data_IF_806477843722
#
_entry.id   IF_806477843722
#
_cell.length_a   1.000
_cell.length_b   1.000
_cell.length_c   1.000
_cell.angle_alpha   90.00
_cell.angle_beta   90.00
_cell.angle_gamma   90.00
#
_symmetry.space_group_name_H-M   'P 1'
#
loop_
_entity.id
_entity.type
_entity.pdbx_description
1 polymer ?
#
# COMPACT_ATOMS: atom_id res chain seq x y z
N UNK A 1 6.42 14.00 41.17
CA UNK A 1 5.72 13.12 39.94
C UNK A 1 5.96 13.05 38.64
N UNK A 2 7.08 13.08 38.62
CA UNK A 2 7.35 13.57 36.48
C UNK A 2 8.01 12.68 35.68
N UNK A 3 7.93 11.33 35.94
CA UNK A 3 8.65 10.53 35.14
C UNK A 3 7.53 9.74 34.07
N UNK A 4 6.26 9.52 34.22
CA UNK A 4 5.24 9.67 33.30
C UNK A 4 5.31 9.97 31.96
N UNK A 5 5.52 11.57 32.11
CA UNK A 5 4.98 11.99 30.44
C UNK A 5 5.98 12.06 29.36
N UNK A 6 7.14 12.26 29.84
CA UNK A 6 8.35 12.09 28.85
C UNK A 6 8.25 10.76 27.88
N UNK A 7 7.19 9.35 28.06
CA UNK A 7 7.52 8.48 27.36
C UNK A 7 6.24 8.77 26.49
N UNK A 8 5.20 9.27 26.90
CA UNK A 8 4.06 9.21 26.27
C UNK A 8 4.49 10.22 24.64
N UNK A 9 4.76 11.34 24.51
CA UNK A 9 5.31 12.39 23.53
C UNK A 9 6.19 11.31 22.65
N UNK A 10 7.33 10.77 22.79
CA UNK A 10 7.90 10.47 22.22
C UNK A 10 7.29 9.33 21.61
N UNK A 11 6.24 8.30 21.89
CA UNK A 11 5.66 6.93 22.00
C UNK A 11 4.97 8.09 20.33
N UNK A 12 3.75 8.87 20.82
CA UNK A 12 3.10 9.47 19.72
C UNK A 12 3.76 10.22 19.01
N UNK A 13 4.94 11.13 18.74
CA UNK A 13 5.92 11.33 17.57
C UNK A 13 6.44 10.47 16.37
N UNK A 14 6.29 9.22 17.50
CA UNK A 14 6.97 8.01 16.60
C UNK A 14 5.89 7.41 15.73
N UNK A 15 4.71 7.02 16.74
CA UNK A 15 3.41 6.50 15.81
C UNK A 15 3.07 7.69 14.42
N UNK A 16 2.80 8.98 15.17
CA UNK A 16 2.56 10.32 14.18
C UNK A 16 3.50 10.21 12.75
N UNK A 17 4.68 9.44 13.06
CA UNK A 17 5.70 9.67 12.06
C UNK A 17 5.68 7.78 11.13
N UNK A 18 5.14 7.49 11.89
CA UNK A 18 5.26 5.18 11.61
C UNK A 18 3.80 5.58 10.64
N UNK A 19 2.70 6.49 10.92
CA UNK A 19 1.55 6.90 10.13
C UNK A 19 1.75 7.17 8.44
N UNK A 20 2.65 8.44 8.77
CA UNK A 20 3.07 9.21 7.38
C UNK A 20 3.59 8.36 6.66
N UNK A 21 5.25 7.62 7.21
CA UNK A 21 5.29 6.59 6.57
C UNK A 21 4.18 5.66 5.17
N UNK A 22 3.59 5.06 6.81
CA UNK A 22 2.32 4.00 5.98
C UNK A 22 1.92 4.52 5.07
N UNK A 23 1.23 6.35 5.04
CA UNK A 23 0.56 6.35 4.65
C UNK A 23 1.40 6.86 2.74
N UNK A 24 2.27 7.21 2.64
CA UNK A 24 3.01 7.31 1.88
C UNK A 24 3.53 6.33 1.15
N UNK A 25 3.63 5.32 1.74
CA UNK A 25 3.97 4.34 1.03
C UNK A 25 2.47 3.58 0.55
N UNK A 26 1.32 3.58 1.33
CA UNK A 26 0.40 3.02 0.72
C UNK A 26 -0.16 3.95 -0.84
N UNK A 27 0.36 5.14 -0.61
CA UNK A 27 -0.01 6.39 -1.76
C UNK A 27 0.81 5.39 -3.05
N UNK A 28 2.21 5.24 -2.92
CA UNK A 28 2.88 4.78 -3.78
C UNK A 28 2.48 3.09 -4.29
N UNK A 29 1.95 2.08 -3.48
CA UNK A 29 1.69 1.00 -3.97
C UNK A 29 0.47 1.48 -4.56
N UNK A 30 -0.77 2.03 -4.30
CA UNK A 30 -1.66 2.52 -5.35
C UNK A 30 -1.29 2.64 -6.67
N UNK A 31 -0.12 3.88 -6.94
CA UNK A 31 0.38 4.38 -7.98
C UNK A 31 0.33 3.14 -8.77
N UNK A 32 1.59 2.48 -8.11
CA UNK A 32 2.46 1.50 -8.92
C UNK A 32 0.94 0.48 -9.49
N UNK A 33 -0.21 -0.12 -8.49
CA UNK A 33 -0.96 -0.71 -9.21
C UNK A 33 -2.15 -0.17 -10.25
N UNK A 34 -1.88 1.11 -10.25
CA UNK A 34 -2.70 1.90 -11.52
C UNK A 34 -1.93 1.93 -12.57
N UNK A 35 -1.18 2.20 -12.76
CA UNK A 35 0.07 2.16 -13.53
C UNK A 35 -0.17 1.18 -14.38
N UNK A 36 0.40 -0.07 -13.85
CA UNK A 36 0.51 -1.55 -14.08
C UNK A 36 -0.82 -2.13 -14.65
N UNK A 37 -1.82 -1.70 -14.21
CA UNK A 37 -3.27 -2.30 -14.78
C UNK A 37 -3.62 -1.48 -15.93
N UNK A 38 -2.90 -0.12 -16.05
CA UNK A 38 -3.40 0.28 -17.30
C UNK A 38 -2.43 -0.09 -18.46
N UNK A 39 -1.07 -0.18 -18.08
CA UNK A 39 0.02 -0.97 -19.02
C UNK A 39 -0.44 -2.26 -19.95
N UNK A 40 -1.17 -3.50 -18.77
CA UNK A 40 -1.83 -4.70 -18.62
C UNK A 40 -2.82 -4.27 -19.33
N UNK A 41 -3.93 -3.49 -19.63
CA UNK A 41 -5.02 -3.10 -20.07
C UNK A 41 -4.60 -2.54 -22.05
N UNK A 42 -3.93 -1.67 -22.15
CA UNK A 42 -3.24 -0.88 -23.43
C UNK A 42 -2.53 -2.46 -23.87
N UNK A 43 -1.48 -3.35 -23.20
CA UNK A 43 -1.25 -4.03 -23.88
C UNK A 43 -1.82 -5.37 -24.51
N UNK A 44 -2.56 -5.17 -23.75
CA UNK A 44 -3.38 -7.02 -23.76
C UNK A 44 -4.74 -7.27 -23.64
N UNK A 45 -5.52 -5.83 -23.57
CA UNK A 45 -7.11 -5.56 -23.37
C UNK A 45 -7.56 -6.22 -22.09
N UNK A 46 -6.54 -6.39 -21.17
CA UNK A 46 -7.26 -6.90 -19.70
C UNK A 46 -6.48 -6.70 -18.64
N UNK A 47 -6.29 -6.87 -17.66
CA UNK A 47 -5.62 -6.94 -16.03
C UNK A 47 -5.93 -8.01 -15.65
N UNK A 48 -5.24 -9.02 -15.65
CA UNK A 48 -5.47 -10.22 -14.78
C UNK A 48 -4.14 -10.55 -13.59
N UNK A 49 -4.93 -10.94 -12.52
CA UNK A 49 -3.83 -11.11 -11.20
C UNK A 49 -2.87 -11.66 -11.03
N UNK A 50 -2.82 -13.09 -12.05
CA UNK A 50 -2.21 -13.69 -12.45
C UNK A 50 -0.83 -12.64 -13.12
N UNK A 51 -1.04 -11.80 -13.81
CA UNK A 51 -0.12 -11.30 -14.72
C UNK A 51 0.58 -9.92 -14.10
N UNK A 52 -0.03 -8.88 -12.69
CA UNK A 52 0.09 -8.67 -12.26
C UNK A 52 0.92 -9.29 -11.18
N UNK A 53 0.57 -10.34 -10.55
CA UNK A 53 1.48 -10.85 -10.01
C UNK A 53 2.86 -11.47 -10.08
N UNK A 54 2.95 -12.15 -11.34
CA UNK A 54 4.04 -12.32 -12.18
C UNK A 54 5.29 -11.24 -12.03
N UNK A 55 4.35 -9.51 -12.50
CA UNK A 55 4.92 -8.76 -12.70
C UNK A 55 5.75 -8.06 -11.09
N UNK A 56 4.87 -7.96 -10.21
CA UNK A 56 4.91 -7.36 -9.27
C UNK A 56 6.32 -8.08 -8.15
N UNK A 57 6.01 -9.88 -8.09
CA UNK A 57 6.62 -11.09 -7.52
C UNK A 57 6.10 -11.33 -6.63
N UNK A 58 4.99 -11.33 -6.62
CA UNK A 58 3.81 -11.90 -5.52
C UNK A 58 3.10 -12.61 -5.85
N UNK A 59 2.38 -13.30 -4.87
CA UNK A 59 1.04 -13.96 -5.32
C UNK A 59 -0.27 -13.55 -5.96
N UNK A 60 -0.75 -14.08 -7.13
CA UNK A 60 -2.33 -13.65 -7.29
C UNK A 60 -3.29 -13.46 -6.17
N UNK A 61 -2.86 -14.35 -4.56
CA UNK A 61 -4.26 -13.89 -3.24
C UNK A 61 -3.55 -12.36 -2.82
N UNK A 62 -2.19 -12.30 -2.96
CA UNK A 62 -1.64 -10.63 -2.87
C UNK A 62 -1.88 -9.66 -3.39
N UNK A 63 -1.95 -9.98 -5.08
CA UNK A 63 -2.81 -9.00 -5.51
C UNK A 63 -4.32 -8.46 -4.91
N UNK A 64 -5.02 -9.34 -5.48
CA UNK A 64 -6.49 -9.53 -5.11
C UNK A 64 -6.79 -9.18 -3.67
N UNK A 65 -5.77 -9.07 -2.27
CA UNK A 65 -5.82 -8.39 -1.19
C UNK A 65 -5.45 -6.75 -1.44
N UNK A 66 -4.54 -6.83 -2.16
CA UNK A 66 -3.81 -5.46 -2.09
C UNK A 66 -5.63 -4.50 -2.78
N UNK A 67 -5.64 -5.21 -4.38
CA UNK A 67 -6.62 -4.56 -5.01
C UNK A 67 -7.68 -4.53 -4.39
N UNK A 68 -8.49 -5.27 -3.34
CA UNK A 68 -9.30 -4.66 -2.71
C UNK A 68 -9.54 -3.93 -1.39
N UNK A 69 -8.10 -3.69 -0.95
CA UNK A 69 -7.66 -2.73 0.28
C UNK A 69 -8.12 -1.65 -0.73
N UNK A 70 -7.04 -1.16 -2.01
CA UNK A 70 -7.16 0.08 -2.39
C UNK A 70 -8.50 0.21 -2.71
N UNK A 71 -9.77 -0.53 -3.60
CA UNK A 71 -10.63 -0.61 -3.62
C UNK A 71 -11.77 0.25 -2.41
N UNK A 72 -11.44 -0.16 -1.07
CA UNK A 72 -12.37 0.15 -0.31
C UNK A 72 -11.29 1.62 0.61
N UNK A 73 -10.49 1.94 0.19
CA UNK A 73 -9.33 3.27 0.58
C UNK A 73 -9.89 4.62 -0.27
N UNK A 74 -10.21 3.93 -1.82
CA UNK A 74 -10.10 4.91 -2.19
C UNK A 74 -11.80 5.79 -2.49
#
# INVERSE_FOLDING_TARGET
>A
MDSKIHKNDRNRESAQRFERIRRAHQSEVAEDYVEMIADLIEETGEARAVDLAARFGVTAPTVNATVQRLAREG
#
